data_IF_894834102842
#
_entry.id   IF_894834102842
#
_cell.length_a   1.000
_cell.length_b   1.000
_cell.length_c   1.000
_cell.angle_alpha   90.00
_cell.angle_beta   90.00
_cell.angle_gamma   90.00
#
_symmetry.space_group_name_H-M   'P 1'
#
loop_
_entity.id
_entity.type
_entity.pdbx_description
1 polymer ?
#
# COMPACT_ATOMS: atom_id res chain seq x y z
N UNK A 1 -8.29 -13.26 -0.16
CA UNK A 1 -7.93 -12.08 -1.32
C UNK A 1 -7.25 -12.12 -2.11
N UNK A 2 -7.21 -12.19 -3.86
CA UNK A 2 -6.13 -12.06 -4.09
C UNK A 2 -5.57 -10.94 -4.25
N UNK A 3 -3.84 -11.11 -4.13
CA UNK A 3 -3.10 -9.84 -4.53
C UNK A 3 -3.31 -8.83 -5.14
N UNK A 4 -2.64 -7.65 -4.75
CA UNK A 4 -2.81 -6.81 -6.23
C UNK A 4 -2.15 -6.99 -7.14
N UNK A 5 -2.14 -6.77 -8.50
CA UNK A 5 -0.56 -6.88 -9.27
C UNK A 5 -0.33 -5.35 -9.45
N UNK A 6 0.77 -5.43 -9.36
CA UNK A 6 1.41 -3.58 -9.64
C UNK A 6 1.67 -3.09 -10.98
N UNK A 7 1.04 -4.26 -12.02
CA UNK A 7 0.92 -4.33 -13.46
C UNK A 7 -0.37 -3.80 -13.72
N UNK A 8 -1.65 -3.58 -12.54
CA UNK A 8 -2.75 -3.69 -12.92
C UNK A 8 -3.40 -1.81 -12.99
N UNK A 9 -4.11 -1.83 -13.73
CA UNK A 9 -4.48 -0.20 -14.23
C UNK A 9 -4.96 0.39 -12.81
N UNK A 10 -5.55 -0.05 -11.73
CA UNK A 10 -5.49 0.33 -10.55
C UNK A 10 -4.43 0.54 -10.07
N UNK A 11 -3.46 -0.72 -9.94
CA UNK A 11 -2.10 -0.07 -9.31
C UNK A 11 -1.25 1.02 -9.50
N UNK A 12 -1.25 0.85 -11.03
CA UNK A 12 -0.38 2.33 -12.22
C UNK A 12 -1.07 3.29 -11.88
N UNK A 13 -2.17 3.83 -11.71
CA UNK A 13 -2.92 5.37 -11.28
C UNK A 13 -2.40 5.61 -10.37
N UNK A 14 -2.34 4.94 -8.76
CA UNK A 14 -2.02 5.22 -7.80
C UNK A 14 -0.25 4.85 -7.06
N UNK A 15 0.30 4.42 -8.61
CA UNK A 15 1.66 4.39 -8.25
C UNK A 15 2.40 2.90 -7.26
N UNK A 16 1.49 2.42 -7.14
CA UNK A 16 1.75 0.92 -6.20
C UNK A 16 2.44 0.33 -6.14
N UNK A 17 3.46 -0.32 -5.46
CA UNK A 17 4.27 -0.98 -5.31
C UNK A 17 4.42 -2.10 -3.95
N UNK A 18 4.76 -3.21 -4.38
CA UNK A 18 4.66 -4.35 -2.89
C UNK A 18 5.34 -3.82 -2.35
N UNK A 19 7.03 -3.42 -2.87
CA UNK A 19 8.24 -2.84 -1.71
C UNK A 19 8.35 -1.52 -1.56
N UNK A 20 7.76 -0.79 -0.95
CA UNK A 20 7.84 0.79 -0.38
C UNK A 20 9.48 1.29 -0.85
N UNK A 21 10.06 0.38 -0.58
CA UNK A 21 11.86 0.62 -0.91
C UNK A 21 12.69 0.97 -2.00
N UNK A 22 11.21 0.48 -3.01
CA UNK A 22 11.47 0.38 -4.77
C UNK A 22 11.12 2.26 -5.13
N UNK A 23 10.55 2.59 -4.35
CA UNK A 23 9.34 3.88 -4.42
C UNK A 23 10.75 4.98 -4.30
N UNK A 24 10.34 5.84 -5.67
CA UNK A 24 11.44 6.98 -5.62
C UNK A 24 11.12 8.13 -4.28
N UNK A 25 11.95 8.37 -3.57
CA UNK A 25 12.40 9.10 -2.18
C UNK A 25 11.68 10.35 -2.37
N UNK A 26 12.00 10.85 -3.51
CA UNK A 26 10.84 12.02 -4.19
C UNK A 26 9.59 12.04 -3.85
N UNK A 27 8.81 11.05 -4.60
CA UNK A 27 7.47 10.38 -4.07
C UNK A 27 6.86 9.94 -2.98
N UNK A 28 7.98 9.72 -1.71
CA UNK A 28 7.66 8.42 -0.63
C UNK A 28 8.53 9.10 0.63
N UNK A 29 7.92 9.41 1.72
CA UNK A 29 9.16 9.66 3.14
C UNK A 29 9.05 8.25 3.61
N UNK A 30 10.47 8.34 3.74
CA UNK A 30 10.79 6.51 4.14
C UNK A 30 9.92 5.82 4.82
N UNK A 31 9.43 6.30 6.19
CA UNK A 31 8.45 5.99 7.08
C UNK A 31 6.72 5.48 6.87
N UNK A 32 6.82 5.82 5.38
CA UNK A 32 5.60 5.55 4.73
C UNK A 32 5.28 4.33 4.67
N UNK A 33 4.25 3.42 5.37
CA UNK A 33 4.44 1.99 4.48
C UNK A 33 2.72 1.63 4.19
N UNK A 34 2.36 0.89 4.00
CA UNK A 34 0.71 0.36 3.75
C UNK A 34 0.46 0.00 5.07
N UNK A 35 1.38 -0.81 6.09
CA UNK A 35 1.02 -1.43 7.35
C UNK A 35 0.72 -0.39 8.56
N UNK A 36 1.00 0.88 8.33
CA UNK A 36 0.57 2.25 8.69
C UNK A 36 -0.18 3.21 8.00
N UNK A 37 -1.01 2.79 6.99
CA UNK A 37 -1.74 3.53 6.57
C UNK A 37 -3.01 3.37 6.71
N UNK A 38 -3.89 4.49 6.88
CA UNK A 38 -5.20 4.65 7.29
C UNK A 38 -6.17 3.98 6.80
N UNK A 39 -5.96 3.21 5.26
CA UNK A 39 -6.68 2.79 4.51
C UNK A 39 -6.40 0.70 4.65
N UNK A 40 -5.39 0.60 5.21
CA UNK A 40 -4.47 -0.46 5.16
C UNK A 40 -5.96 -1.35 6.26
N UNK A 41 -6.42 -2.33 5.85
CA UNK A 41 -7.33 -3.58 6.73
C UNK A 41 -6.50 -4.46 7.31
N UNK A 42 -5.41 -4.53 8.31
CA UNK A 42 -4.31 -5.61 8.70
C UNK A 42 -4.12 -4.61 10.02
N UNK A 43 -3.12 -5.32 10.62
CA UNK A 43 -2.32 -5.52 11.74
C UNK A 43 -1.19 -4.75 11.11
N UNK A 44 -0.21 -4.46 11.90
CA UNK A 44 1.09 -3.81 11.49
C UNK A 44 2.29 -5.13 10.83
N UNK A 45 2.17 -6.17 11.36
CA UNK A 45 2.74 -7.57 11.27
C UNK A 45 2.38 -8.14 9.86
N UNK A 46 0.62 -7.91 9.44
CA UNK A 46 0.47 -8.42 8.26
C UNK A 46 1.17 -8.31 7.14
N UNK A 47 2.08 -9.29 6.40
CA UNK A 47 2.58 -8.95 5.21
C UNK A 47 1.55 -8.75 4.27
N UNK A 48 0.13 -9.11 4.06
CA UNK A 48 -0.88 -8.97 3.20
C UNK A 48 -2.46 -8.81 4.10
N UNK A 49 -2.90 -7.41 3.24
CA UNK A 49 -4.40 -7.30 3.77
C UNK A 49 -5.12 -6.47 3.17
N UNK A 50 -6.35 -6.24 3.42
CA UNK A 50 -7.34 -5.36 2.37
C UNK A 50 -6.59 -3.85 2.34
N UNK A 51 -7.09 -3.24 1.14
CA UNK A 51 -7.05 -2.09 1.47
C UNK A 51 -8.20 -1.22 1.01
N UNK A 52 -9.05 -0.47 1.38
CA UNK A 52 -10.00 0.56 1.28
C UNK A 52 -10.32 0.84 0.12
N UNK A 53 -9.16 1.56 -0.79
CA UNK A 53 -9.53 2.13 -2.23
C UNK A 53 -8.60 0.65 -3.27
N UNK A 54 -8.77 -0.39 -2.80
CA UNK A 54 -8.62 -1.49 -3.67
C UNK A 54 -9.39 -2.92 -3.61
N UNK A 55 -10.77 -2.75 -3.70
CA UNK A 55 -11.95 -3.43 -3.39
C UNK A 55 -11.35 -4.64 -3.80
N UNK A 56 -11.54 -6.03 -2.80
CA UNK A 56 -11.49 -7.18 -3.52
C UNK A 56 -9.84 -7.50 -3.66
N UNK A 57 -9.35 -6.61 -3.24
CA UNK A 57 -7.56 -7.47 -3.71
C UNK A 57 -7.01 -6.69 -2.03
N UNK A 58 -5.56 -7.86 -1.85
CA UNK A 58 -4.67 -7.58 -0.79
C UNK A 58 -3.43 -6.90 -1.40
N UNK A 59 -3.01 -5.58 -0.71
CA UNK A 59 -1.83 -4.94 -0.83
C UNK A 59 -0.43 -5.56 0.24
N UNK A 60 0.19 -4.91 -0.26
CA UNK A 60 1.42 -5.69 1.02
C UNK A 60 2.20 -4.68 2.01
N UNK A 61 1.70 -5.48 3.38
CA UNK A 61 2.36 -4.13 4.39
C UNK A 61 2.91 -3.79 4.20
N UNK A 62 4.71 -3.93 3.39
CA UNK A 62 5.81 -3.09 3.25
C UNK A 62 5.44 -2.37 1.97
N UNK A 63 4.63 -2.43 0.89
CA UNK A 63 4.17 -1.87 0.03
C UNK A 63 3.55 -0.45 0.38
N UNK A 64 3.41 0.63 -0.48
CA UNK A 64 2.73 1.92 -0.71
C UNK A 64 2.35 2.22 -2.15
N UNK A 65 1.35 3.36 -2.03
CA UNK A 65 0.76 4.12 -3.06
C UNK A 65 0.93 5.46 -3.04
N UNK A 66 0.27 6.53 -3.78
CA UNK A 66 0.53 7.68 -3.60
C UNK A 66 -0.56 8.23 -2.70
N UNK A 67 -1.71 7.22 -2.44
CA UNK A 67 -3.27 7.76 -1.77
C UNK A 67 -2.53 7.34 -0.19
N UNK A 68 -1.74 6.94 0.18
CA UNK A 68 -1.42 6.65 1.67
C UNK A 68 -1.34 8.03 2.09
N UNK A 69 -2.18 7.59 3.55
CA UNK A 69 -2.30 8.81 4.81
C UNK A 69 -2.13 7.83 5.69
N UNK A 70 -1.54 8.79 7.00
CA UNK A 70 -1.62 8.49 8.03
C UNK A 70 -2.62 7.49 9.06
N UNK A 71 -2.02 7.01 9.70
CA UNK A 71 -3.44 6.06 10.89
C UNK A 71 -3.87 7.54 11.60
N UNK A 72 -5.01 7.46 12.18
CA UNK A 72 -5.65 8.35 12.98
C UNK A 72 -4.38 7.93 14.46
N UNK A 73 -4.36 8.58 15.44
CA UNK A 73 -3.81 8.62 16.47
C UNK A 73 -5.25 8.29 17.45
#
# INVERSE_FOLDING_TARGET
>A
MPRLSEDSDMARALNYKHDAQTVDAAMRASDRYCYNCALFAGAEDDAWAGCSIFPGKAVAGRGWCNAWSPKPE
#
